data_IF_396153335028
#
_entry.id   IF_396153335028
#
_cell.length_a   1.000
_cell.length_b   1.000
_cell.length_c   1.000
_cell.angle_alpha   90.00
_cell.angle_beta   90.00
_cell.angle_gamma   90.00
#
_symmetry.space_group_name_H-M   'P 1'
#
loop_
_entity.id
_entity.type
_entity.pdbx_description
1 polymer ?
#
# COMPACT_ATOMS: atom_id res chain seq x y z
N UNK A 1 12.04 -16.92 -30.06
CA UNK A 1 11.23 -16.58 -28.56
C UNK A 1 10.16 -17.03 -28.33
N UNK A 2 9.48 -17.89 -27.62
CA UNK A 2 8.27 -18.38 -27.41
C UNK A 2 7.45 -17.62 -26.24
N UNK A 3 6.15 -17.02 -27.34
CA UNK A 3 5.36 -16.01 -26.24
C UNK A 3 5.20 -17.07 -25.06
N UNK A 4 5.59 -16.27 -24.10
CA UNK A 4 5.29 -16.75 -22.47
C UNK A 4 3.45 -16.85 -23.06
N UNK A 5 2.93 -17.33 -22.73
CA UNK A 5 1.38 -17.67 -22.79
C UNK A 5 1.34 -17.20 -21.57
N UNK A 6 0.05 -16.16 -20.95
CA UNK A 6 0.24 -15.80 -19.07
C UNK A 6 -0.82 -17.09 -19.04
N UNK A 7 -0.77 -17.66 -17.91
CA UNK A 7 -1.42 -18.75 -17.36
C UNK A 7 -3.09 -18.55 -17.64
N UNK A 8 -3.33 -19.57 -17.36
CA UNK A 8 -4.91 -19.37 -17.69
C UNK A 8 -5.68 -19.49 -16.32
N UNK A 9 -7.01 -18.75 -16.17
CA UNK A 9 -7.53 -19.01 -14.95
C UNK A 9 -6.76 -20.50 -13.88
N UNK A 10 -7.73 -21.33 -14.93
CA UNK A 10 -7.44 -22.87 -14.23
C UNK A 10 -5.77 -23.20 -13.56
N UNK A 11 -5.08 -22.90 -14.33
CA UNK A 11 -3.76 -22.94 -13.96
C UNK A 11 -3.21 -22.38 -12.86
N UNK A 12 -3.91 -21.15 -12.39
CA UNK A 12 -3.84 -20.21 -11.50
C UNK A 12 -4.54 -20.91 -10.18
N UNK A 13 -5.92 -20.96 -10.43
CA UNK A 13 -6.24 -22.10 -9.59
C UNK A 13 -5.62 -23.06 -9.15
N UNK A 14 -5.15 -24.01 -10.06
CA UNK A 14 -4.44 -25.58 -9.75
C UNK A 14 -3.06 -25.07 -8.96
N UNK A 15 -2.21 -24.47 -9.48
CA UNK A 15 -1.23 -23.33 -8.41
C UNK A 15 -1.38 -22.62 -7.54
N UNK A 16 -2.80 -22.39 -7.08
CA UNK A 16 -2.90 -22.04 -5.49
C UNK A 16 -3.50 -22.76 -4.33
N UNK A 17 -3.73 -24.47 -5.46
CA UNK A 17 -4.15 -25.85 -4.57
C UNK A 17 -2.61 -25.99 -4.46
N UNK A 18 -1.69 -26.45 -5.34
CA UNK A 18 -0.44 -27.11 -5.17
C UNK A 18 0.73 -26.28 -4.10
N UNK A 19 0.44 -24.92 -3.96
CA UNK A 19 1.23 -23.97 -3.27
C UNK A 19 0.33 -23.20 -2.68
N UNK A 20 -0.49 -24.18 -1.49
CA UNK A 20 -1.56 -23.32 -0.54
C UNK A 20 -0.97 -22.66 1.28
N UNK A 21 0.59 -22.70 1.08
CA UNK A 21 1.29 -22.22 2.10
C UNK A 21 2.31 -20.92 1.66
N UNK A 22 2.13 -20.94 0.07
CA UNK A 22 2.85 -19.45 -0.32
C UNK A 22 1.58 -18.14 -0.40
N UNK A 23 2.61 -17.31 0.61
CA UNK A 23 1.28 -15.67 0.20
C UNK A 23 1.06 -15.50 -1.06
N UNK A 24 0.05 -15.09 -1.14
CA UNK A 24 -0.63 -14.56 -2.90
C UNK A 24 0.57 -13.86 -3.45
N UNK A 25 1.51 -13.20 -2.78
CA UNK A 25 2.75 -12.14 -3.62
C UNK A 25 3.47 -13.08 -4.16
N UNK A 26 4.10 -13.92 -3.01
CA UNK A 26 4.96 -15.27 -3.52
C UNK A 26 4.56 -15.94 -4.49
N UNK A 27 3.27 -16.21 -4.27
CA UNK A 27 2.41 -17.20 -5.76
C UNK A 27 2.65 -16.56 -6.97
N UNK A 28 2.22 -15.20 -6.99
CA UNK A 28 2.25 -14.23 -8.19
C UNK A 28 3.69 -14.32 -8.50
N UNK A 29 4.37 -13.72 -7.71
CA UNK A 29 5.73 -13.64 -8.22
C UNK A 29 6.84 -14.70 -9.09
N UNK A 30 6.17 -16.22 -8.34
CA UNK A 30 6.54 -17.49 -8.99
C UNK A 30 6.03 -17.68 -10.12
N UNK A 31 4.11 -17.21 -10.33
CA UNK A 31 3.86 -17.83 -11.73
C UNK A 31 4.33 -16.32 -12.56
N UNK A 32 5.55 -15.26 -12.47
CA UNK A 32 5.06 -14.51 -13.38
C UNK A 32 4.20 -13.58 -13.57
N UNK A 33 2.94 -13.97 -12.50
CA UNK A 33 1.72 -12.48 -12.62
C UNK A 33 1.77 -11.58 -11.87
N UNK A 34 0.96 -10.83 -12.05
CA UNK A 34 0.31 -9.84 -10.63
C UNK A 34 -0.32 -10.49 -10.05
N UNK A 35 -0.65 -9.57 -8.67
CA UNK A 35 -1.50 -10.19 -7.74
C UNK A 35 -3.10 -10.31 -7.74
N UNK A 36 -2.59 -8.91 -8.74
CA UNK A 36 -4.12 -8.68 -8.86
C UNK A 36 -4.90 -9.96 -9.95
N UNK A 37 -4.17 -10.21 -10.75
CA UNK A 37 -4.31 -11.59 -11.97
C UNK A 37 -4.80 -12.71 -10.76
N UNK A 38 -3.91 -13.46 -9.87
CA UNK A 38 -4.03 -14.17 -9.21
C UNK A 38 -5.27 -14.05 -8.45
N UNK A 39 -5.71 -13.07 -7.86
CA UNK A 39 -7.10 -12.71 -7.20
C UNK A 39 -8.07 -12.84 -8.04
N UNK A 40 -8.37 -12.34 -9.21
CA UNK A 40 -9.25 -12.55 -10.22
C UNK A 40 -9.48 -13.83 -10.99
N UNK A 41 -8.39 -14.51 -10.99
CA UNK A 41 -8.41 -15.82 -11.41
C UNK A 41 -9.51 -16.71 -10.49
N UNK A 42 -9.87 -16.30 -9.35
CA UNK A 42 -11.03 -17.01 -8.98
C UNK A 42 -11.85 -16.58 -8.31
N UNK A 43 -12.38 -15.46 -9.47
CA UNK A 43 -14.19 -14.79 -9.58
C UNK A 43 -14.82 -15.56 -9.22
N UNK A 44 -15.76 -15.18 -8.74
CA UNK A 44 -17.10 -16.76 -8.77
C UNK A 44 -16.65 -17.28 -7.77
N UNK A 45 -15.52 -17.95 -6.98
CA UNK A 45 -14.87 -18.69 -6.46
C UNK A 45 -14.01 -17.90 -4.56
N UNK A 46 -15.16 -17.65 -4.34
CA UNK A 46 -14.52 -16.57 -3.18
C UNK A 46 -14.41 -15.54 -3.58
N UNK A 47 -14.39 -15.16 -4.89
CA UNK A 47 -14.09 -13.75 -5.00
C UNK A 47 -14.86 -12.66 -5.85
N UNK A 48 -14.96 -11.90 -5.94
CA UNK A 48 -16.19 -10.77 -6.34
C UNK A 48 -15.56 -9.27 -6.87
N UNK A 49 -15.86 -9.22 -8.17
CA UNK A 49 -15.08 -7.90 -8.58
C UNK A 49 -16.14 -7.06 -8.20
N UNK A 50 -15.53 -5.44 -7.58
CA UNK A 50 -16.35 -4.47 -7.34
C UNK A 50 -15.77 -3.00 -7.70
N UNK A 51 -16.63 -2.04 -7.46
CA UNK A 51 -15.93 -0.88 -8.06
C UNK A 51 -15.14 -0.41 -6.66
N UNK A 52 -14.08 0.32 -8.15
CA UNK A 52 -12.68 0.09 -7.43
C UNK A 52 -12.12 1.58 -6.86
N UNK A 53 -13.24 2.74 -6.54
CA UNK A 53 -13.29 3.89 -6.69
C UNK A 53 -13.27 4.19 -5.10
N UNK A 54 -11.90 4.79 -4.34
CA UNK A 54 -12.49 5.58 -2.92
C UNK A 54 -13.91 5.14 -2.05
N UNK A 55 -14.50 6.23 -2.78
CA UNK A 55 -15.63 6.64 -2.02
C UNK A 55 -16.14 4.51 -1.99
N UNK A 56 -16.56 3.94 -2.49
CA UNK A 56 -17.04 3.13 -2.74
C UNK A 56 -16.22 1.93 -1.81
N UNK A 57 -15.19 1.62 -1.77
CA UNK A 57 -14.33 1.13 -0.57
C UNK A 57 -14.38 1.78 0.74
N UNK A 58 -14.43 2.73 1.06
CA UNK A 58 -14.72 3.21 2.43
C UNK A 58 -16.10 3.71 2.82
N UNK A 59 -17.51 3.21 1.96
CA UNK A 59 -18.53 3.03 2.25
C UNK A 59 -18.59 1.83 2.56
N UNK A 60 -17.89 0.87 2.29
CA UNK A 60 -18.24 -0.85 2.75
C UNK A 60 -17.26 -0.88 3.74
N UNK A 61 -15.85 -0.43 3.93
CA UNK A 61 -14.76 -0.52 4.91
C UNK A 61 -15.44 0.33 6.50
N UNK A 62 -16.25 1.17 6.42
CA UNK A 62 -16.97 1.99 7.47
C UNK A 62 -18.11 1.18 8.03
N UNK A 63 -18.70 0.52 7.50
CA UNK A 63 -19.65 -0.76 8.06
C UNK A 63 -19.17 -2.01 8.61
N UNK A 64 -17.53 -2.01 8.71
CA UNK A 64 -16.74 -3.65 8.71
C UNK A 64 -16.25 -3.34 10.61
N UNK A 65 -16.96 -2.32 11.48
CA UNK A 65 -15.87 -2.69 12.70
C UNK A 65 -14.39 -1.97 12.41
N UNK A 66 -13.70 -2.39 13.71
CA UNK A 66 -12.27 -2.48 13.78
C UNK A 66 -11.55 -3.96 12.48
N UNK A 67 -11.09 -3.17 11.80
CA UNK A 67 -10.64 -3.96 10.90
C UNK A 67 -8.79 -3.87 10.97
N UNK A 68 -8.29 -4.60 9.70
CA UNK A 68 -6.88 -4.05 9.55
C UNK A 68 -6.49 -3.92 8.36
N UNK A 69 -5.84 -2.57 8.46
CA UNK A 69 -5.66 -1.63 7.25
C UNK A 69 -4.20 -2.17 6.93
N UNK A 70 -3.59 -2.28 5.42
CA UNK A 70 -2.81 -2.71 4.90
C UNK A 70 -2.08 -1.70 3.79
N UNK A 71 -0.92 -1.14 3.88
CA UNK A 71 -0.42 -0.60 2.78
C UNK A 71 0.89 -0.96 2.84
N UNK A 72 1.29 -1.02 1.43
CA UNK A 72 2.77 -1.84 1.21
C UNK A 72 3.49 -1.72 0.35
N UNK A 73 4.75 -1.52 0.31
CA UNK A 73 5.73 -1.65 -1.13
C UNK A 73 6.60 -2.40 -0.87
N UNK A 74 7.88 -2.43 -1.70
CA UNK A 74 9.02 -3.60 -2.23
C UNK A 74 9.61 -3.56 -0.88
N UNK A 75 9.68 -2.57 0.03
CA UNK A 75 10.55 -2.37 1.38
C UNK A 75 10.20 -2.18 2.58
N UNK A 76 8.68 -1.88 2.61
CA UNK A 76 8.05 -2.04 3.64
C UNK A 76 6.64 -2.19 3.69
N UNK A 77 5.98 -3.15 5.01
CA UNK A 77 4.51 -2.98 5.43
C UNK A 77 4.04 -2.44 6.67
N UNK A 78 2.95 -1.52 6.14
CA UNK A 78 2.56 -0.39 7.32
C UNK A 78 0.98 -1.45 7.73
N UNK A 79 0.81 -2.50 8.63
CA UNK A 79 -0.58 -2.97 8.95
C UNK A 79 -1.01 -2.53 10.92
N UNK A 80 -2.13 -1.54 10.37
CA UNK A 80 -2.81 -0.98 11.52
C UNK A 80 -4.16 -1.61 11.75
N UNK A 81 -4.61 -1.86 13.00
CA UNK A 81 -5.87 -1.89 13.55
C UNK A 81 -6.78 -0.62 13.75
N UNK A 82 -7.96 -0.59 13.40
CA UNK A 82 -8.89 0.58 13.52
C UNK A 82 -10.01 0.25 12.42
N UNK A 83 -10.98 1.50 12.67
CA UNK A 83 -11.88 1.96 12.06
C UNK A 83 -11.77 2.88 10.74
N UNK A 84 -12.51 2.51 9.77
CA UNK A 84 -12.67 3.74 8.78
C UNK A 84 -13.79 5.06 9.16
N UNK A 85 -13.46 5.44 9.72
CA UNK A 85 -14.21 6.54 9.89
C UNK A 85 -13.55 7.70 9.63
N UNK A 86 -14.01 8.97 9.59
CA UNK A 86 -13.95 10.31 8.89
C UNK A 86 -13.45 10.27 7.94
N UNK A 87 -14.16 9.95 6.92
CA UNK A 87 -13.41 9.77 5.42
C UNK A 87 -13.73 11.24 4.83
N UNK A 88 -12.99 11.74 3.90
CA UNK A 88 -13.05 12.89 3.34
C UNK A 88 -12.80 12.40 1.59
N UNK A 89 -14.00 12.32 0.97
CA UNK A 89 -13.37 12.65 -0.28
C UNK A 89 -12.94 13.84 -1.51
N UNK A 90 -12.63 13.68 -1.80
CA UNK A 90 -11.59 14.54 -2.99
C UNK A 90 -11.35 13.81 -4.50
N UNK A 91 -11.40 14.55 -5.78
CA UNK A 91 -11.55 14.08 -6.85
C UNK A 91 -9.96 13.89 -7.26
N UNK A 92 -8.50 14.49 -6.16
CA UNK A 92 -7.36 13.73 -6.58
C UNK A 92 -6.42 13.31 -5.57
N UNK A 93 -7.09 13.34 -4.77
CA UNK A 93 -6.84 12.65 -3.17
C UNK A 93 -8.13 12.81 -2.20
N UNK A 94 -8.63 11.81 -1.53
CA UNK A 94 -9.03 11.27 -0.41
C UNK A 94 -8.34 11.13 0.94
N UNK A 95 -9.01 11.28 1.45
CA UNK A 95 -8.23 10.66 3.10
C UNK A 95 -9.22 9.90 4.12
N UNK A 96 -8.57 9.47 5.05
CA UNK A 96 -8.89 8.92 6.13
C UNK A 96 -8.51 9.72 7.47
N UNK A 97 -8.81 10.52 8.07
CA UNK A 97 -8.28 10.93 9.59
C UNK A 97 -8.75 10.29 10.52
N UNK A 98 -8.34 9.76 11.38
CA UNK A 98 -8.52 9.55 13.09
C UNK A 98 -7.39 8.93 13.62
N UNK A 99 -7.60 8.29 14.83
CA UNK A 99 -6.22 8.17 15.70
C UNK A 99 -5.60 6.90 15.51
N UNK A 100 -5.99 6.58 15.11
CA UNK A 100 -5.77 4.47 14.29
C UNK A 100 -5.18 4.39 12.89
N UNK A 101 -6.42 5.19 11.80
CA UNK A 101 -5.93 4.93 10.67
C UNK A 101 -5.94 6.43 9.94
N UNK A 102 -4.60 6.42 9.59
CA UNK A 102 -4.40 7.92 9.13
C UNK A 102 -3.76 7.38 7.52
N UNK A 103 -4.75 8.02 6.16
CA UNK A 103 -4.43 7.50 5.16
C UNK A 103 -4.42 8.76 4.03
N UNK A 104 -3.66 8.65 2.83
CA UNK A 104 -3.74 9.27 2.04
C UNK A 104 -3.99 8.33 0.36
N UNK A 105 -5.26 8.62 -0.27
CA UNK A 105 -5.38 7.68 -1.13
C UNK A 105 -5.42 8.60 -2.61
N UNK A 106 -4.94 8.26 -3.64
CA UNK A 106 -5.21 8.61 -4.71
C UNK A 106 -5.81 8.28 -5.63
N UNK A 107 -7.38 8.19 -6.51
CA UNK A 107 -8.26 8.05 -7.24
C UNK A 107 -7.34 7.54 -8.38
N UNK A 108 -6.87 7.69 -8.94
CA UNK A 108 -6.36 8.06 -10.36
C UNK A 108 -6.04 6.97 -10.36
N UNK A 109 -5.40 6.09 -8.87
CA UNK A 109 -4.41 4.60 -8.92
C UNK A 109 -5.28 3.33 -8.98
N UNK A 110 -6.32 3.60 -8.63
CA UNK A 110 -7.73 2.91 -7.69
C UNK A 110 -8.09 1.85 -8.68
N UNK A 111 -7.76 1.17 -9.74
CA UNK A 111 -8.32 0.64 -10.95
C UNK A 111 -8.89 -0.98 -10.55
N UNK A 112 -8.53 -1.86 -9.99
CA UNK A 112 -9.02 -3.26 -9.28
C UNK A 112 -9.68 -3.43 -8.00
N UNK A 113 -10.48 -3.43 -8.29
CA UNK A 113 -11.11 -3.85 -6.39
C UNK A 113 -11.77 -5.58 -6.46
N UNK A 114 -11.13 -6.20 -5.35
CA UNK A 114 -12.18 -7.50 -4.68
C UNK A 114 -12.50 -7.65 -3.59
N UNK A 115 -14.03 -7.79 -2.87
CA UNK A 115 -14.11 -8.78 -1.91
C UNK A 115 -13.68 -9.98 -2.03
N UNK A 116 -12.45 -11.02 -0.76
CA UNK A 116 -11.96 -11.81 -1.01
C UNK A 116 -12.21 -12.60 -0.06
N UNK A 117 -12.55 -13.77 -0.34
CA UNK A 117 -13.41 -14.66 1.09
C UNK A 117 -12.05 -15.99 0.34
N UNK A 118 -11.51 -16.05 2.00
CA UNK A 118 -10.30 -17.24 1.47
C UNK A 118 -9.96 -18.41 2.63
N UNK A 119 -10.74 -19.64 2.20
CA UNK A 119 -10.27 -20.54 3.71
C UNK A 119 -8.96 -20.47 3.79
N UNK A 120 -8.66 -20.43 5.26
CA UNK A 120 -7.27 -21.06 5.80
C UNK A 120 -7.63 -22.13 7.04
N UNK A 121 -5.97 -22.36 7.24
CA UNK A 121 -6.50 -23.29 8.48
C UNK A 121 -7.02 -22.52 9.75
N UNK A 122 -6.96 -21.47 9.88
CA UNK A 122 -7.94 -20.57 10.87
C UNK A 122 -9.44 -20.14 10.46
N UNK A 123 -9.83 -20.59 9.75
CA UNK A 123 -10.89 -20.20 9.63
C UNK A 123 -11.15 -19.31 7.89
N UNK A 124 -12.35 -18.99 8.04
CA UNK A 124 -12.61 -18.08 6.60
C UNK A 124 -12.10 -16.79 6.83
N UNK A 125 -11.37 -16.20 6.10
CA UNK A 125 -10.69 -14.86 5.84
C UNK A 125 -11.29 -14.16 5.32
N UNK A 126 -11.92 -12.80 5.43
CA UNK A 126 -12.35 -11.81 4.67
C UNK A 126 -11.49 -10.78 4.19
N UNK A 127 -11.21 -9.96 2.81
CA UNK A 127 -11.21 -8.74 2.49
C UNK A 127 -11.31 -7.93 1.63
N UNK A 128 -11.34 -6.81 1.69
CA UNK A 128 -10.89 -5.76 0.46
C UNK A 128 -9.87 -5.32 -0.11
N UNK A 129 -9.43 -5.83 -1.35
CA UNK A 129 -8.05 -5.88 -1.94
C UNK A 129 -7.98 -4.62 -3.20
N UNK A 130 -7.47 -3.83 -3.11
CA UNK A 130 -7.25 -2.28 -4.59
C UNK A 130 -5.91 -2.86 -5.00
N UNK A 131 -5.97 -2.72 -6.45
CA UNK A 131 -5.00 -3.07 -7.23
C UNK A 131 -4.88 -1.57 -8.15
N UNK A 132 -4.03 -1.02 -8.28
CA UNK A 132 -3.29 -0.40 -9.87
C UNK A 132 -3.48 -0.59 -11.12
N UNK A 133 -3.03 -0.01 -11.79
CA UNK A 133 -3.80 -0.69 -13.78
C UNK A 133 -2.53 -1.71 -13.42
N UNK A 134 -1.50 -1.94 -13.14
CA UNK A 134 -0.25 -2.55 -13.02
C UNK A 134 -0.73 -4.01 -12.59
N UNK A 135 -1.92 -3.96 -11.74
CA UNK A 135 -2.18 -5.34 -10.73
C UNK A 135 -1.48 -5.42 -9.27
N UNK A 136 -0.41 -4.31 -9.19
CA UNK A 136 0.31 -3.73 -8.17
C UNK A 136 -0.81 -3.75 -6.59
N UNK A 137 -0.74 -4.27 -5.41
CA UNK A 137 -1.59 -3.86 -4.46
C UNK A 137 -1.57 -2.20 -4.04
N UNK A 138 -2.67 -1.88 -4.30
CA UNK A 138 -2.76 -0.53 -3.17
C UNK A 138 -3.10 -0.47 -1.66
N UNK A 139 -4.10 -0.98 -1.73
CA UNK A 139 -4.81 -1.49 -0.09
C UNK A 139 -5.34 -2.40 0.14
N UNK A 140 -4.95 -3.10 1.26
CA UNK A 140 -6.01 -4.47 1.39
C UNK A 140 -6.82 -4.12 3.13
N UNK A 141 -7.61 -4.31 3.43
CA UNK A 141 -8.36 -4.20 4.49
C UNK A 141 -9.08 -5.69 4.98
N UNK A 142 -8.68 -6.04 6.24
CA UNK A 142 -9.08 -7.33 6.26
C UNK A 142 -9.85 -7.49 7.80
N UNK A 143 -11.31 -7.91 7.05
CA UNK A 143 -11.91 -8.12 8.23
C UNK A 143 -11.90 -9.38 9.55
N UNK A 144 -12.04 -8.62 11.30
CA UNK A 144 -11.55 -9.07 12.15
C UNK A 144 -12.67 -9.61 13.10
N UNK A 145 -13.41 -8.94 12.84
CA UNK A 145 -14.72 -9.65 13.54
C UNK A 145 -15.62 -10.35 13.05
N UNK A 146 -16.15 -11.43 13.10
CA UNK A 146 -17.47 -12.03 12.84
C UNK A 146 -18.36 -11.92 12.93
N UNK A 147 -18.55 -10.98 13.90
CA UNK A 147 -20.08 -9.81 14.39
C UNK A 147 -20.12 -9.10 13.13
N UNK A 148 -19.18 -9.02 12.29
CA UNK A 148 -19.37 -8.13 11.03
C UNK A 148 -19.71 -8.53 9.62
N UNK A 149 -19.98 -10.02 9.60
CA UNK A 149 -19.83 -10.54 8.53
C UNK A 149 -21.41 -10.71 7.92
N UNK A 150 -22.65 -10.24 8.47
CA UNK A 150 -24.11 -9.89 8.17
C UNK A 150 -23.68 -9.16 7.39
N UNK A 151 -23.01 -7.49 7.67
CA UNK A 151 -22.88 -6.20 6.74
C UNK A 151 -21.70 -6.52 5.66
N UNK A 152 -20.77 -7.44 5.87
CA UNK A 152 -19.91 -8.12 4.75
C UNK A 152 -20.66 -8.69 3.79
N UNK A 153 -21.84 -9.42 4.11
CA UNK A 153 -22.57 -10.65 3.16
C UNK A 153 -23.10 -9.79 2.33
N UNK A 154 -23.99 -8.34 3.24
CA UNK A 154 -24.58 -7.35 2.32
C UNK A 154 -24.22 -6.37 1.40
N UNK A 155 -22.45 -6.01 1.74
CA UNK A 155 -21.94 -5.11 1.03
C UNK A 155 -21.43 -6.01 -0.06
N UNK A 156 -21.32 -6.85 0.04
CA UNK A 156 -20.91 -7.78 -1.65
C UNK A 156 -21.72 -8.23 -2.27
N UNK A 157 -23.09 -8.63 -1.55
CA UNK A 157 -24.45 -8.84 -2.87
C UNK A 157 -24.38 -7.06 -3.71
N UNK A 158 -24.39 -5.81 -2.82
CA UNK A 158 -24.96 -4.69 -2.88
C UNK A 158 -23.80 -4.19 -4.33
N UNK A 159 -22.36 -4.46 -4.00
CA UNK A 159 -21.21 -3.93 -4.64
C UNK A 159 -21.09 -5.02 -5.85
N UNK A 160 -21.10 -5.83 -5.66
CA UNK A 160 -20.79 -6.51 -6.69
C UNK A 160 -21.11 -6.19 -8.12
N UNK A 161 -20.42 -6.40 -9.30
CA UNK A 161 -20.35 -5.48 -10.67
C UNK A 161 -21.09 -6.37 -11.25
N UNK A 162 -21.73 -5.99 -12.49
CA UNK A 162 -22.12 -7.51 -13.77
C UNK A 162 -21.43 -7.94 -14.46
N UNK A 163 -20.57 -7.53 -14.57
CA UNK A 163 -19.45 -8.45 -14.61
C UNK A 163 -18.48 -8.89 -13.93
N UNK A 164 -18.16 -10.06 -14.09
CA UNK A 164 -17.20 -10.86 -13.42
C UNK A 164 -16.13 -11.76 -13.83
N UNK A 165 -14.99 -11.17 -14.06
CA UNK A 165 -13.70 -11.77 -15.01
C UNK A 165 -12.99 -12.14 -14.04
N UNK A 166 -12.60 -13.66 -14.71
CA UNK A 166 -11.95 -14.41 -14.46
C UNK A 166 -10.04 -13.73 -14.51
N UNK A 167 -9.78 -12.86 -15.57
CA UNK A 167 -8.58 -12.45 -16.83
C UNK A 167 -9.19 -11.01 -16.81
N UNK A 168 -7.82 -9.78 -16.33
CA UNK A 168 -7.72 -8.23 -16.10
C UNK A 168 -6.79 -7.83 -17.34
N UNK A 169 -6.99 -7.14 -17.89
CA UNK A 169 -6.29 -6.81 -18.59
C UNK A 169 -5.85 -5.72 -17.99
N UNK A 170 -4.35 -5.52 -18.15
CA UNK A 170 -3.26 -5.12 -17.40
C UNK A 170 -2.49 -3.63 -17.88
N UNK A 171 -2.49 -2.72 -17.40
CA UNK A 171 -2.05 -1.67 -18.01
C UNK A 171 0.34 -2.73 -17.68
N UNK A 172 0.67 -1.29 -18.37
CA UNK A 172 2.20 -2.10 -18.28
C UNK A 172 2.85 -1.47 -17.15
N UNK A 173 3.77 -1.80 -16.05
CA UNK A 173 3.89 -0.76 -14.68
C UNK A 173 4.95 -0.06 -15.01
N UNK A 174 4.77 1.45 -15.09
CA UNK A 174 5.33 2.17 -15.19
C UNK A 174 6.47 2.37 -14.62
N UNK A 175 7.57 3.21 -15.00
CA UNK A 175 8.91 2.79 -14.42
C UNK A 175 9.29 3.98 -13.33
N UNK A 176 10.20 3.19 -12.65
CA UNK A 176 10.29 3.93 -11.65
C UNK A 176 10.57 5.52 -12.18
N UNK A 177 10.58 6.89 -11.58
CA UNK A 177 11.23 7.82 -11.74
C UNK A 177 12.22 7.78 -11.70
N UNK A 178 13.38 8.23 -12.46
CA UNK A 178 14.44 8.33 -12.70
C UNK A 178 14.50 10.28 -11.83
N UNK A 179 16.05 9.98 -11.24
CA UNK A 179 16.18 11.45 -11.06
C UNK A 179 15.97 12.60 -11.35
N UNK A 180 15.50 13.74 -11.29
CA UNK A 180 15.73 14.87 -11.95
C UNK A 180 16.23 15.82 -11.51
N UNK A 181 17.79 16.35 -11.33
CA UNK A 181 18.40 17.44 -10.62
C UNK A 181 18.18 18.56 -11.51
N UNK A 182 18.39 19.76 -11.07
CA UNK A 182 18.01 20.92 -11.80
C UNK A 182 19.63 22.06 -11.06
N UNK A 183 21.00 21.94 -11.16
CA UNK A 183 21.91 21.91 -10.42
C UNK A 183 22.47 23.74 -10.62
N UNK A 184 21.34 24.29 -11.79
CA UNK A 184 21.25 25.89 -12.05
C UNK A 184 20.49 26.61 -10.63
N UNK A 185 19.82 25.22 -9.97
CA UNK A 185 19.17 25.90 -8.67
C UNK A 185 19.51 25.85 -7.37
N UNK A 186 20.68 25.42 -6.93
CA UNK A 186 21.36 24.85 -6.01
C UNK A 186 21.65 24.96 -5.07
N UNK A 187 21.65 26.39 -5.11
CA UNK A 187 21.72 27.47 -4.12
C UNK A 187 20.54 28.22 -3.71
N UNK A 188 19.25 28.10 -4.73
CA UNK A 188 18.07 28.51 -4.04
C UNK A 188 17.84 27.30 -3.50
N UNK A 189 18.11 25.91 -3.80
CA UNK A 189 17.32 24.71 -2.88
C UNK A 189 17.77 24.73 -1.74
N UNK A 190 19.32 24.62 -1.97
CA UNK A 190 20.20 25.04 -0.32
C UNK A 190 19.28 26.11 1.08
N UNK A 191 19.05 27.27 -0.02
CA UNK A 191 18.67 28.25 1.07
C UNK A 191 16.90 28.78 1.16
N UNK A 192 16.21 27.72 0.11
CA UNK A 192 15.12 27.47 0.40
C UNK A 192 14.51 26.61 1.48
N UNK A 193 15.20 25.41 1.30
CA UNK A 193 15.25 24.23 2.27
C UNK A 193 15.78 24.63 3.53
N UNK A 194 16.49 25.08 3.93
CA UNK A 194 16.80 25.93 5.50
C UNK A 194 16.03 26.80 5.79
N UNK A 195 14.53 27.27 5.48
CA UNK A 195 13.78 27.89 6.03
C UNK A 195 12.88 27.11 6.05
N UNK A 196 12.99 26.08 5.85
CA UNK A 196 11.59 24.94 5.89
C UNK A 196 11.59 24.31 6.94
N UNK A 197 10.04 24.85 7.82
CA UNK A 197 9.57 24.69 9.14
C UNK A 197 8.47 23.24 9.25
N UNK A 198 7.99 22.54 7.80
CA UNK A 198 7.54 21.70 7.57
C UNK A 198 7.87 21.14 6.22
N UNK A 199 7.69 19.64 6.41
CA UNK A 199 7.89 18.72 5.89
C UNK A 199 7.67 18.57 4.24
N UNK A 200 5.77 18.96 4.81
CA UNK A 200 5.10 19.15 2.94
C UNK A 200 5.42 19.95 2.67
N UNK A 201 6.24 21.28 2.81
CA UNK A 201 6.29 22.40 1.89
C UNK A 201 7.74 21.51 0.88
N UNK A 202 8.22 20.70 1.12
CA UNK A 202 8.97 20.22 0.52
C UNK A 202 8.92 19.66 -1.20
N UNK A 203 7.79 19.01 -0.82
CA UNK A 203 6.99 18.86 -2.43
C UNK A 203 7.06 19.97 -3.58
N UNK A 204 6.30 21.09 -2.43
CA UNK A 204 6.34 22.37 -3.10
C UNK A 204 7.62 23.06 -3.81
N UNK A 205 8.73 22.98 -3.24
CA UNK A 205 10.01 23.52 -3.35
C UNK A 205 10.75 22.87 -4.49
N UNK A 206 10.41 21.36 -4.44
CA UNK A 206 10.92 21.02 -5.95
C UNK A 206 10.23 21.14 -7.05
N UNK A 207 9.34 20.70 -6.88
CA UNK A 207 7.94 21.48 -7.94
C UNK A 207 8.65 22.99 -8.44
N UNK A 208 8.77 24.38 -7.57
CA UNK A 208 8.81 24.91 -8.26
C UNK A 208 10.30 24.97 -8.42
N UNK A 209 11.42 24.56 -8.36
CA UNK A 209 12.43 24.33 -8.92
C UNK A 209 12.58 23.27 -10.02
N UNK A 210 11.51 22.32 -10.63
CA UNK A 210 11.59 21.70 -11.65
C UNK A 210 12.88 20.43 -11.16
N UNK A 211 13.02 20.23 -10.21
CA UNK A 211 13.17 18.75 -10.12
C UNK A 211 11.92 17.68 -8.91
N UNK A 212 12.69 16.47 -9.41
CA UNK A 212 11.76 15.84 -8.26
C UNK A 212 12.51 15.34 -6.92
N UNK A 213 11.80 14.93 -6.18
CA UNK A 213 13.12 14.10 -4.48
C UNK A 213 14.25 14.19 -4.95
N UNK A 214 14.22 12.61 -5.84
CA UNK A 214 15.44 12.03 -6.04
C UNK A 214 16.53 13.17 -6.65
N UNK A 215 16.44 14.11 -7.49
CA UNK A 215 17.18 14.97 -8.16
C UNK A 215 17.78 16.07 -7.22
N UNK A 216 16.79 16.37 -6.00
CA UNK A 216 17.06 17.05 -4.98
C UNK A 216 17.92 16.66 -4.00
N UNK A 217 17.46 15.29 -3.80
CA UNK A 217 18.76 14.51 -2.72
C UNK A 217 19.85 14.27 -3.17
N UNK A 218 19.94 14.13 -4.79
CA UNK A 218 21.32 13.79 -5.01
C UNK A 218 22.11 15.30 -5.03
N UNK A 219 21.73 16.40 -5.34
CA UNK A 219 22.71 17.39 -5.42
C UNK A 219 22.71 18.29 -4.48
N UNK A 220 21.80 18.38 -3.51
CA UNK A 220 22.18 19.21 -2.56
C UNK A 220 22.46 18.71 -1.47
N UNK A 221 23.26 17.98 -0.91
CA UNK A 221 24.57 18.01 -0.19
C UNK A 221 24.25 18.17 1.41
N UNK A 222 25.47 18.21 1.63
CA UNK A 222 25.75 18.43 3.49
C UNK A 222 24.86 19.72 3.60
N UNK A 223 24.47 20.54 4.62
CA UNK A 223 23.86 19.65 5.66
C UNK A 223 22.55 18.65 5.77
N UNK A 224 22.10 18.92 4.45
CA UNK A 224 20.49 18.91 4.12
C UNK A 224 20.44 17.24 3.84
N UNK A 225 21.84 16.70 3.18
CA UNK A 225 21.51 15.23 2.98
C UNK A 225 23.13 14.26 2.78
N UNK A 226 23.14 13.24 3.16
CA UNK A 226 24.39 12.82 3.25
C UNK A 226 24.19 11.01 2.93
N UNK A 227 25.21 10.51 2.30
CA UNK A 227 24.70 8.98 2.53
C UNK A 227 25.13 8.30 4.00
N UNK A 228 24.33 7.22 4.41
CA UNK A 228 24.43 6.72 5.62
C UNK A 228 25.12 5.21 5.42
N UNK A 229 25.76 4.70 6.49
CA UNK A 229 26.31 3.54 6.55
C UNK A 229 25.64 2.36 6.42
N UNK A 230 26.07 1.19 6.12
CA UNK A 230 25.14 -0.09 6.51
C UNK A 230 25.15 -0.05 7.68
N UNK A 231 23.44 -0.45 8.23
CA UNK A 231 22.79 -0.86 9.31
C UNK A 231 22.59 0.26 10.32
N UNK A 232 22.36 1.90 9.78
CA UNK A 232 22.31 2.80 10.12
C UNK A 232 21.30 3.13 10.55
N UNK A 233 20.22 2.19 9.62
CA UNK A 233 18.60 2.30 10.17
C UNK A 233 18.26 1.77 10.77
N UNK A 234 18.95 0.37 11.39
CA UNK A 234 18.35 -0.46 12.68
C UNK A 234 19.52 0.52 13.94
N UNK A 235 20.05 0.60 13.91
CA UNK A 235 20.45 2.00 15.18
C UNK A 235 19.48 2.64 15.33
N UNK A 236 19.41 3.77 14.10
CA UNK A 236 18.07 4.95 14.63
C UNK A 236 17.29 4.53 15.22
N UNK A 237 16.55 2.98 14.86
CA UNK A 237 15.45 2.84 14.83
C UNK A 237 15.23 2.47 16.51
N UNK A 238 16.53 1.53 17.11
CA UNK A 238 16.98 1.42 18.43
C UNK A 238 17.11 2.57 19.46
N UNK A 239 17.76 3.47 19.15
CA UNK A 239 17.89 4.69 19.65
C UNK A 239 17.07 5.43 20.10
N UNK A 240 16.15 5.78 18.77
CA UNK A 240 14.77 6.25 18.56
C UNK A 240 13.81 5.37 19.83
N UNK A 241 13.76 4.16 20.13
CA UNK A 241 12.78 3.19 20.59
C UNK A 241 13.67 3.60 22.65
N UNK A 242 14.97 3.38 22.19
CA UNK A 242 15.49 3.53 23.86
C UNK A 242 15.46 5.11 24.45
N UNK A 243 15.04 5.54 23.50
CA UNK A 243 14.90 7.41 24.13
C UNK A 243 13.24 7.79 24.41
N UNK A 244 12.70 6.57 24.09
CA UNK A 244 11.18 6.64 23.83
C UNK A 244 10.47 8.01 22.94
N UNK A 245 10.96 8.27 21.82
CA UNK A 245 10.53 9.42 20.85
C UNK A 245 9.65 9.00 19.70
N UNK A 246 8.41 9.28 19.79
CA UNK A 246 7.51 9.38 18.34
C UNK A 246 7.88 9.42 17.57
N UNK A 247 7.60 8.96 16.18
CA UNK A 247 8.24 8.86 15.14
C UNK A 247 7.08 8.25 14.59
N UNK A 248 6.70 9.52 13.30
CA UNK A 248 6.12 9.19 12.09
C UNK A 248 6.30 9.09 10.91
N UNK A 249 5.73 7.34 10.53
CA UNK A 249 6.39 6.79 9.54
C UNK A 249 5.55 6.36 8.39
N UNK A 250 5.72 7.23 7.40
CA UNK A 250 5.32 6.89 5.93
C UNK A 250 5.14 5.70 4.90
N UNK A 251 4.28 4.64 4.56
CA UNK A 251 4.08 3.61 4.49
C UNK A 251 3.66 3.97 2.81
N UNK A 252 4.08 4.26 1.76
CA UNK A 252 3.55 4.67 0.41
C UNK A 252 3.94 3.95 -0.55
N UNK A 253 2.72 3.44 -1.71
CA UNK A 253 2.73 3.05 -3.39
C UNK A 253 2.10 4.17 -3.84
N UNK A 254 1.65 3.93 -5.43
CA UNK A 254 1.44 5.18 -6.25
C UNK A 254 0.02 5.33 -5.68
N UNK A 255 -1.11 4.26 -5.21
CA UNK A 255 -2.17 4.71 -4.56
C UNK A 255 -2.75 5.19 -3.57
N UNK A 256 -1.74 4.89 -2.59
CA UNK A 256 -1.88 4.84 -1.11
C UNK A 256 -1.08 5.26 -0.40
N UNK A 257 -1.12 6.24 0.61
CA UNK A 257 0.59 6.47 1.60
C UNK A 257 -0.61 6.51 2.66
N UNK A 258 0.24 5.17 3.65
CA UNK A 258 -0.53 4.58 5.21
C UNK A 258 0.39 5.72 6.03
N UNK A 259 -0.11 6.35 6.79
CA UNK A 259 1.12 6.89 7.66
C UNK A 259 1.10 6.54 9.54
N UNK A 260 1.70 6.67 10.25
CA UNK A 260 1.51 6.07 11.38
C UNK A 260 2.27 6.92 12.46
N UNK A 261 1.47 7.03 13.63
CA UNK A 261 2.78 8.12 14.17
C UNK A 261 2.43 7.58 15.61
N UNK A 262 3.47 7.36 16.29
CA UNK A 262 3.84 6.26 17.76
C UNK A 262 5.40 6.30 18.04
N UNK A 263 5.21 6.01 19.68
CA UNK A 263 6.35 5.91 19.67
C UNK A 263 7.25 4.14 19.77
N UNK A 264 8.00 3.86 19.35
CA UNK A 264 8.40 2.17 19.00
C UNK A 264 8.71 1.29 20.55
N UNK A 265 7.43 0.33 20.67
CA UNK A 265 7.64 -0.37 21.81
C UNK A 265 8.59 -1.65 21.64
N UNK A 266 8.06 -2.40 20.68
CA UNK A 266 9.05 -3.56 20.21
C UNK A 266 9.87 -3.36 18.82
N UNK A 267 11.11 -3.75 19.34
CA UNK A 267 12.13 -4.17 17.78
C UNK A 267 12.00 -4.90 17.58
N UNK A 268 12.27 -6.07 16.75
CA UNK A 268 12.40 -7.92 16.78
C UNK A 268 12.33 -7.95 14.87
N UNK A 269 14.04 -8.71 15.03
CA UNK A 269 14.74 -9.28 13.58
C UNK A 269 13.72 -10.08 13.02
N UNK A 270 13.74 -10.18 11.85
CA UNK A 270 12.86 -11.45 11.40
C UNK A 270 13.54 -11.30 9.92
N UNK A 271 14.78 -12.04 9.77
CA UNK A 271 15.54 -12.51 8.45
C UNK A 271 16.27 -11.39 8.27
N UNK A 272 15.82 -10.91 7.05
CA UNK A 272 15.90 -9.47 6.26
C UNK A 272 15.02 -8.69 6.74
N UNK A 273 14.17 -8.81 7.71
CA UNK A 273 13.01 -7.65 7.87
C UNK A 273 13.27 -7.53 9.38
N UNK A 274 12.82 -6.09 10.02
CA UNK A 274 12.56 -5.47 11.24
C UNK A 274 11.43 -5.00 11.19
N UNK A 275 10.84 -5.89 12.39
CA UNK A 275 9.23 -5.85 13.30
C UNK A 275 9.51 -4.67 13.65
N UNK A 276 8.70 -3.78 13.22
CA UNK A 276 8.49 -2.82 14.46
C UNK A 276 7.19 -2.70 14.86
N UNK A 277 6.93 -2.61 16.23
CA UNK A 277 5.13 -2.23 16.61
C UNK A 277 5.54 -1.73 17.52
N UNK A 278 4.32 -0.45 17.88
CA UNK A 278 3.83 0.52 18.65
C UNK A 278 3.11 -0.61 19.61
N UNK A 279 2.75 0.47 20.81
CA UNK A 279 1.82 -0.06 21.97
C UNK A 279 0.50 -0.88 21.59
#
# INVERSE_FOLDING_TARGET
MGLSTQPSADDIRTARIEHANLRERDLADKLGITEAQLIAAHTGQGVTHIAPHPDNIMAIASQLGEVMALTRNVSCVNEKVGSYANYTSGAHAAMVLNDKIDLRMFPSHWCHAFMVEKTTDAGLRRSLQVFDAAGDAVHKIFLRDDAFVPAWDAAKAEAALPDQPTHLDLAARAPTEAAKPNPEKLDVLQSEWSKMTDTHQFMRLTSKLRMNRLGAYRIVGAPFVRPLATGAIDRMLNDVQAAGIEVMVFVGNRGCIQIHTAPIQTLKPMGPWQNVMDP
#
